data_IF_078398284332
#
_entry.id   IF_078398284332
#
_cell.length_a   1.000
_cell.length_b   1.000
_cell.length_c   1.000
_cell.angle_alpha   90.00
_cell.angle_beta   90.00
_cell.angle_gamma   90.00
#
_symmetry.space_group_name_H-M   'P 1'
#
loop_
_entity.id
_entity.type
_entity.pdbx_description
1 polymer ?
#
# COMPACT_ATOMS: atom_id res chain seq x y z
N UNK A 1 54.16 -44.83 -33.71
CA UNK A 1 54.59 -44.03 -34.15
C UNK A 1 54.72 -43.26 -32.55
N UNK A 2 55.58 -42.46 -32.02
CA UNK A 2 55.68 -42.25 -30.66
C UNK A 2 54.75 -40.45 -30.13
N UNK A 3 54.28 -40.63 -29.07
CA UNK A 3 54.37 -39.51 -28.56
C UNK A 3 53.83 -40.04 -26.97
N UNK A 4 54.79 -40.07 -25.56
CA UNK A 4 54.49 -39.68 -24.45
C UNK A 4 54.71 -38.29 -24.01
N UNK A 5 53.85 -37.74 -23.38
CA UNK A 5 54.54 -36.68 -21.93
C UNK A 5 53.69 -36.30 -21.24
N UNK A 6 53.90 -36.41 -19.95
CA UNK A 6 53.77 -36.89 -18.20
C UNK A 6 53.07 -35.33 -18.00
N UNK A 7 52.36 -35.78 -16.72
CA UNK A 7 51.51 -35.02 -15.53
C UNK A 7 52.24 -33.71 -15.14
N UNK A 8 51.41 -32.98 -14.93
CA UNK A 8 51.57 -32.35 -13.75
C UNK A 8 50.46 -31.54 -12.70
N UNK A 9 50.22 -32.37 -11.55
CA UNK A 9 49.28 -31.80 -10.53
C UNK A 9 49.34 -30.53 -10.02
N UNK A 10 48.51 -29.57 -9.96
CA UNK A 10 48.19 -28.42 -9.16
C UNK A 10 46.64 -28.62 -8.48
N UNK A 11 46.38 -29.19 -7.22
CA UNK A 11 45.51 -28.95 -6.28
C UNK A 11 45.46 -27.61 -6.16
N UNK A 12 44.51 -26.66 -6.69
CA UNK A 12 44.15 -25.58 -6.14
C UNK A 12 42.81 -25.21 -5.73
N UNK A 13 42.53 -25.60 -4.10
CA UNK A 13 41.60 -25.47 -3.01
C UNK A 13 41.07 -23.76 -3.24
N UNK A 14 40.14 -23.31 -3.89
CA UNK A 14 39.92 -21.92 -3.65
C UNK A 14 38.39 -21.97 -2.68
N UNK A 15 38.36 -21.55 -1.80
CA UNK A 15 37.61 -20.89 -0.66
C UNK A 15 36.65 -20.12 -1.41
N UNK A 16 35.48 -20.11 -1.41
CA UNK A 16 34.52 -19.06 -1.52
C UNK A 16 34.62 -18.50 -0.48
N UNK A 17 35.37 -17.17 -0.17
CA UNK A 17 34.74 -15.85 0.45
C UNK A 17 33.12 -15.78 0.16
N UNK A 18 32.27 -16.23 0.77
CA UNK A 18 31.12 -15.34 0.81
C UNK A 18 31.52 -14.25 1.50
N UNK A 19 31.63 -12.92 0.43
CA UNK A 19 31.84 -11.74 0.83
C UNK A 19 29.99 -11.02 1.02
N UNK A 20 30.25 -10.75 2.81
CA UNK A 20 28.46 -10.21 2.82
C UNK A 20 29.16 -8.78 2.10
N UNK A 21 28.38 -8.50 1.11
CA UNK A 21 28.31 -6.78 0.67
C UNK A 21 27.58 -5.97 1.61
N UNK A 22 28.36 -5.59 2.28
CA UNK A 22 27.57 -3.88 3.16
C UNK A 22 27.18 -2.85 2.38
N UNK A 23 26.16 -2.62 2.10
CA UNK A 23 25.78 -1.72 1.48
C UNK A 23 26.02 -0.46 2.47
N UNK A 24 27.16 0.28 1.84
CA UNK A 24 27.34 1.17 2.07
C UNK A 24 26.67 2.42 1.71
N UNK A 25 25.59 2.64 2.47
CA UNK A 25 24.66 3.97 2.28
C UNK A 25 25.78 5.19 2.04
N UNK A 26 26.17 5.90 1.53
CA UNK A 26 26.47 7.34 1.01
C UNK A 26 25.83 8.32 2.01
N UNK A 27 26.36 9.17 2.86
CA UNK A 27 25.70 10.37 3.57
C UNK A 27 24.76 11.05 2.55
N UNK A 28 23.54 11.41 2.80
CA UNK A 28 22.49 12.59 1.97
C UNK A 28 23.74 13.56 1.64
N UNK A 29 23.11 14.23 0.73
CA UNK A 29 23.67 15.28 0.98
C UNK A 29 22.43 16.33 1.51
N UNK A 30 22.76 17.49 2.14
CA UNK A 30 22.18 18.04 3.39
C UNK A 30 20.40 19.01 3.07
N UNK A 31 20.29 18.52 1.56
CA UNK A 31 19.44 19.04 1.09
C UNK A 31 18.35 17.70 0.39
N UNK A 32 18.80 16.80 0.29
CA UNK A 32 18.04 15.39 -0.11
C UNK A 32 16.89 15.43 0.87
N UNK A 33 15.48 15.30 0.39
CA UNK A 33 14.64 14.70 0.89
C UNK A 33 14.96 13.41 1.65
N UNK A 34 14.43 13.40 3.28
CA UNK A 34 14.82 11.98 3.84
C UNK A 34 14.18 10.65 3.00
N UNK A 35 14.98 9.31 3.35
CA UNK A 35 14.46 8.39 2.91
C UNK A 35 12.75 8.08 2.82
N UNK A 36 12.18 7.14 1.88
CA UNK A 36 10.98 6.83 1.98
C UNK A 36 10.64 6.37 3.15
N UNK A 37 11.47 5.26 3.49
CA UNK A 37 11.69 4.20 4.85
C UNK A 37 11.58 4.59 5.89
N UNK A 38 12.76 5.94 6.31
CA UNK A 38 12.55 6.87 7.64
C UNK A 38 11.45 7.90 7.75
N UNK A 39 11.11 8.01 6.78
CA UNK A 39 9.58 9.10 6.73
C UNK A 39 8.65 8.70 7.06
N UNK A 40 8.41 7.24 6.73
CA UNK A 40 7.25 5.98 6.80
C UNK A 40 7.11 5.79 8.38
N UNK A 41 8.34 5.32 8.98
CA UNK A 41 9.05 4.85 9.96
C UNK A 41 8.68 6.48 11.11
N UNK A 42 8.94 7.50 10.70
CA UNK A 42 8.66 8.40 11.35
C UNK A 42 7.14 8.95 12.04
N UNK A 43 6.26 8.98 10.44
CA UNK A 43 5.07 9.20 10.39
C UNK A 43 4.15 8.05 11.38
N UNK A 44 5.02 6.55 11.40
CA UNK A 44 4.17 5.84 12.13
C UNK A 44 4.68 5.78 13.91
N UNK A 45 5.30 6.90 14.33
CA UNK A 45 5.31 6.92 15.54
C UNK A 45 6.61 5.54 15.79
N UNK A 46 7.39 5.45 15.18
CA UNK A 46 8.05 4.16 15.12
C UNK A 46 9.62 4.54 15.36
N UNK A 47 10.24 3.61 15.97
CA UNK A 47 11.78 4.00 16.23
C UNK A 47 12.16 4.32 14.79
N UNK A 48 13.44 4.77 14.69
CA UNK A 48 14.43 5.45 13.70
C UNK A 48 15.61 4.87 13.81
N UNK A 49 16.57 4.41 13.01
CA UNK A 49 17.49 4.30 12.78
C UNK A 49 18.50 5.66 13.39
N UNK A 50 20.03 4.69 14.17
CA UNK A 50 20.55 6.24 14.81
C UNK A 50 20.87 6.92 13.55
N UNK A 51 21.37 6.48 12.54
CA UNK A 51 22.08 7.09 11.26
C UNK A 51 20.78 8.29 10.21
N UNK A 52 19.24 7.96 10.74
CA UNK A 52 18.71 8.51 9.69
C UNK A 52 18.30 9.78 10.33
N UNK A 53 18.17 10.96 9.00
CA UNK A 53 17.97 12.48 9.30
C UNK A 53 16.95 13.06 10.10
N UNK A 54 16.02 11.85 10.21
CA UNK A 54 14.77 11.77 10.77
C UNK A 54 15.27 12.23 12.67
N UNK A 55 16.30 11.23 12.96
CA UNK A 55 15.94 10.83 14.54
C UNK A 55 16.64 11.58 15.22
N UNK A 56 16.90 13.46 14.98
CA UNK A 56 16.97 14.25 15.59
C UNK A 56 15.27 15.04 15.84
N UNK A 57 14.38 14.93 14.90
CA UNK A 57 13.17 14.68 15.23
C UNK A 57 12.47 14.15 16.01
N UNK A 58 13.28 12.80 16.60
CA UNK A 58 12.41 11.75 17.21
C UNK A 58 12.67 12.45 19.07
N UNK A 59 13.56 13.25 18.95
CA UNK A 59 13.64 13.77 20.52
C UNK A 59 12.83 14.82 20.76
N UNK A 60 12.19 15.01 19.78
CA UNK A 60 10.85 16.30 20.43
C UNK A 60 9.68 15.82 21.03
N UNK A 61 9.21 16.68 21.93
CA UNK A 61 7.91 16.02 23.12
C UNK A 61 6.97 15.85 21.81
N UNK A 62 6.72 16.31 21.22
CA UNK A 62 5.47 15.99 20.32
C UNK A 62 5.02 15.27 19.36
N UNK A 63 7.04 15.10 18.98
CA UNK A 63 7.04 13.31 18.01
C UNK A 63 6.96 12.24 19.17
N UNK A 64 7.43 12.38 20.54
CA UNK A 64 7.07 11.35 21.54
C UNK A 64 6.08 11.23 21.80
N UNK A 65 5.21 12.00 22.19
CA UNK A 65 3.25 12.09 22.49
C UNK A 65 2.92 11.45 21.23
N UNK A 66 3.08 11.69 19.51
CA UNK A 66 2.91 10.99 18.80
C UNK A 66 2.98 9.30 18.92
N UNK A 67 3.99 9.02 18.93
CA UNK A 67 4.98 8.11 19.11
C UNK A 67 3.66 6.96 20.35
N UNK A 68 3.56 7.81 21.10
CA UNK A 68 2.99 6.81 22.07
C UNK A 68 1.21 6.56 21.51
N UNK A 69 0.68 7.67 21.30
CA UNK A 69 -0.81 7.70 20.87
C UNK A 69 -0.73 6.42 19.65
N UNK A 70 0.07 6.51 18.57
CA UNK A 70 -0.02 5.10 17.86
C UNK A 70 0.21 3.81 18.12
N UNK A 71 1.26 3.97 19.47
CA UNK A 71 1.21 2.54 20.15
C UNK A 71 0.07 1.85 20.97
N UNK A 72 -0.19 3.49 21.29
CA UNK A 72 -1.91 2.72 22.10
C UNK A 72 -2.73 2.07 20.89
N UNK A 73 -2.50 3.24 19.93
CA UNK A 73 -3.95 2.85 18.97
C UNK A 73 -3.97 1.44 18.15
N UNK A 74 -2.79 1.45 17.72
CA UNK A 74 -2.63 0.18 17.03
C UNK A 74 -2.43 -1.24 17.61
N UNK A 75 -1.64 -1.40 19.03
CA UNK A 75 -2.26 -2.20 19.80
C UNK A 75 -3.33 -2.43 20.22
N UNK A 76 -4.46 -1.50 20.46
CA UNK A 76 -5.86 -1.97 20.62
C UNK A 76 -6.39 -2.25 19.19
N UNK A 77 -6.77 -1.88 17.99
CA UNK A 77 -6.98 -2.16 16.77
C UNK A 77 -6.07 -3.63 16.52
N UNK A 78 -5.55 -4.08 16.62
CA UNK A 78 -4.51 -5.68 16.45
C UNK A 78 -5.33 -6.58 17.61
N UNK A 79 -5.69 -6.36 19.03
CA UNK A 79 -6.04 -6.77 19.98
C UNK A 79 -8.13 -6.86 19.57
N UNK A 80 -8.30 -5.90 19.30
CA UNK A 80 -10.01 -6.02 19.07
C UNK A 80 -10.18 -6.13 17.82
N UNK A 81 -9.53 -5.94 16.28
CA UNK A 81 -9.66 -6.43 15.02
C UNK A 81 -9.27 -7.38 14.55
N UNK A 82 -7.72 -6.96 14.45
CA UNK A 82 -7.45 -7.98 13.58
C UNK A 82 -7.17 -9.51 14.10
N UNK A 83 -6.74 -9.47 15.27
CA UNK A 83 -7.02 -11.12 15.57
C UNK A 83 -8.17 -11.89 15.54
N UNK A 84 -8.86 -10.79 15.62
CA UNK A 84 -10.38 -11.65 15.67
C UNK A 84 -10.51 -11.80 14.15
N UNK A 85 -9.88 -10.98 12.63
CA UNK A 85 -10.10 -11.06 11.59
C UNK A 85 -9.35 -12.27 11.04
N UNK A 86 -7.80 -13.01 11.59
CA UNK A 86 -7.09 -13.57 11.33
C UNK A 86 -7.99 -14.84 11.86
N UNK A 87 -8.36 -14.66 13.08
CA UNK A 87 -9.35 -16.50 13.32
C UNK A 87 -10.83 -16.54 12.82
N UNK A 88 -11.19 -15.32 12.06
CA UNK A 88 -12.19 -15.91 11.23
C UNK A 88 -11.56 -16.07 9.73
N UNK A 89 -10.55 -15.55 9.19
CA UNK A 89 -9.79 -15.90 7.95
C UNK A 89 -9.55 -17.20 7.77
N UNK A 90 -8.61 -17.82 8.72
CA UNK A 90 -8.42 -19.53 9.63
C UNK A 90 -9.94 -20.41 9.15
N UNK A 91 -10.81 -19.84 9.58
CA UNK A 91 -12.05 -20.93 9.44
C UNK A 91 -13.03 -20.79 8.11
N UNK A 92 -13.10 -19.34 7.64
CA UNK A 92 -13.43 -19.11 6.66
C UNK A 92 -13.01 -18.62 5.26
N UNK A 93 -12.24 -18.32 5.43
CA UNK A 93 -10.92 -17.81 4.03
C UNK A 93 -10.16 -18.84 3.71
N UNK A 94 -9.83 -20.19 3.61
CA UNK A 94 -8.49 -20.32 3.71
C UNK A 94 -8.03 -19.95 2.06
N UNK A 95 -8.53 -19.38 1.42
CA UNK A 95 -7.87 -19.41 -0.09
C UNK A 95 -7.79 -17.91 0.29
N UNK A 96 -8.08 -17.32 1.01
CA UNK A 96 -7.10 -16.07 0.90
C UNK A 96 -5.47 -15.71 1.04
N UNK A 97 -4.75 -16.95 0.93
CA UNK A 97 -3.35 -17.59 1.37
C UNK A 97 -3.14 -18.10 0.18
N UNK A 98 -3.82 -18.54 -0.63
CA UNK A 98 -3.43 -19.02 -1.83
C UNK A 98 -2.51 -17.96 -2.97
N UNK A 99 -2.17 -18.51 -3.87
CA UNK A 99 -1.19 -17.42 -4.78
C UNK A 99 -2.17 -16.67 -5.92
N UNK A 100 -1.57 -15.53 -5.84
CA UNK A 100 -2.77 -15.01 -6.94
C UNK A 100 -1.86 -13.63 -7.54
N UNK A 101 -1.80 -12.82 -8.79
CA UNK A 101 -1.00 -12.11 -9.27
C UNK A 101 -1.34 -10.72 -8.68
N UNK A 102 -2.25 -10.84 -8.25
CA UNK A 102 -2.90 -9.14 -7.92
C UNK A 102 -4.08 -8.95 -6.62
N UNK A 103 -3.94 -8.10 -5.60
CA UNK A 103 -4.93 -7.81 -5.18
C UNK A 103 -5.81 -6.79 -5.67
N UNK A 104 -6.84 -6.55 -5.80
CA UNK A 104 -7.68 -5.42 -6.01
C UNK A 104 -8.58 -4.90 -4.87
N UNK A 105 -8.33 -3.81 -4.65
CA UNK A 105 -9.32 -2.48 -3.70
C UNK A 105 -9.82 -1.65 -4.40
N UNK A 106 -10.75 -1.24 -5.00
CA UNK A 106 -11.41 -0.37 -6.11
C UNK A 106 -12.45 0.76 -5.03
N UNK A 107 -12.54 0.77 -4.07
CA UNK A 107 -13.39 1.20 -2.88
C UNK A 107 -11.92 1.46 -1.44
N UNK A 108 -11.02 1.81 -1.68
CA UNK A 108 -9.86 1.41 -0.63
C UNK A 108 -9.75 3.17 0.04
N UNK A 109 -10.20 3.60 -0.79
CA UNK A 109 -8.85 5.35 -0.40
C UNK A 109 -7.50 4.95 0.17
N UNK A 110 -7.09 5.35 1.29
CA UNK A 110 -5.75 4.95 1.39
C UNK A 110 -5.83 3.85 2.63
N UNK A 111 -6.78 3.07 2.58
CA UNK A 111 -7.23 1.48 3.48
C UNK A 111 -5.87 0.70 2.79
N UNK A 112 -4.89 0.33 3.06
CA UNK A 112 -3.88 -0.24 3.05
C UNK A 112 -3.66 -2.09 3.56
N UNK A 113 -4.46 -1.43 5.20
CA UNK A 113 -4.29 -2.24 6.51
C UNK A 113 -5.16 -3.29 5.90
N UNK A 114 -6.69 -2.82 5.65
CA UNK A 114 -6.97 -4.61 4.96
C UNK A 114 -6.85 -5.30 4.30
N UNK A 115 -6.61 -4.74 2.97
CA UNK A 115 -6.26 -6.05 1.92
C UNK A 115 -4.89 -6.78 2.42
N UNK A 116 -4.10 -5.65 3.01
CA UNK A 116 -2.68 -6.40 3.56
C UNK A 116 -3.10 -7.48 4.41
N UNK A 117 -4.06 -7.38 5.15
CA UNK A 117 -4.62 -8.48 6.23
C UNK A 117 -5.35 -9.92 5.55
N UNK A 118 -6.46 -9.65 4.39
CA UNK A 118 -6.69 -10.86 3.58
C UNK A 118 -5.74 -11.07 2.90
N UNK A 119 -5.05 -10.13 2.07
CA UNK A 119 -4.31 -10.81 1.18
C UNK A 119 -3.08 -10.53 0.95
N UNK A 120 -2.19 -11.24 2.27
CA UNK A 120 -0.60 -10.99 2.73
C UNK A 120 0.61 -11.04 1.69
N UNK A 121 -0.13 -12.09 0.64
CA UNK A 121 0.59 -12.34 -0.06
C UNK A 121 0.80 -11.80 -1.45
N UNK A 122 0.16 -10.80 -1.43
CA UNK A 122 -0.08 -10.54 -3.24
C UNK A 122 1.07 -9.72 -3.43
N UNK A 123 1.86 -10.29 -5.02
CA UNK A 123 2.91 -9.35 -5.11
C UNK A 123 2.37 -8.03 -5.86
N UNK A 124 1.34 -7.67 -6.05
CA UNK A 124 0.87 -6.89 -6.21
C UNK A 124 -0.47 -6.16 -5.73
N UNK A 125 -0.75 -4.99 -5.17
CA UNK A 125 -1.87 -4.52 -4.72
C UNK A 125 -2.26 -3.09 -5.52
N UNK A 126 -3.35 -3.00 -6.01
CA UNK A 126 -3.94 -1.79 -6.46
C UNK A 126 -5.30 -1.35 -5.68
N UNK A 127 -4.94 0.25 -5.45
CA UNK A 127 -6.14 0.65 -4.75
C UNK A 127 -6.51 2.02 -5.42
N UNK A 128 -7.41 2.19 -5.58
CA UNK A 128 -7.57 3.89 -5.84
C UNK A 128 -9.16 4.80 -4.50
N UNK A 129 -8.84 5.98 -4.93
CA UNK A 129 -9.81 6.58 -4.17
C UNK A 129 -9.99 8.58 -5.28
N UNK A 130 -10.90 8.90 -5.09
CA UNK A 130 -11.22 10.58 -5.19
C UNK A 130 -10.08 11.54 -4.26
N UNK A 131 -9.65 11.10 -3.57
CA UNK A 131 -8.76 11.85 -2.65
C UNK A 131 -6.89 11.92 -3.80
N UNK A 132 -6.93 13.29 -3.19
CA UNK A 132 -5.31 13.61 -3.32
C UNK A 132 -4.37 12.94 -2.95
N UNK A 133 -3.36 12.55 -3.62
CA UNK A 133 -1.78 11.33 -2.99
C UNK A 133 -1.08 12.91 -2.39
N UNK A 134 -1.08 14.31 -2.64
CA UNK A 134 -0.10 15.11 -1.93
C UNK A 134 1.24 14.85 -2.56
N UNK A 135 2.02 15.46 -2.26
CA UNK A 135 3.22 15.43 -2.63
C UNK A 135 3.91 14.41 -1.68
N UNK A 136 5.40 14.29 -2.28
CA UNK A 136 5.92 13.46 -0.89
C UNK A 136 6.30 14.08 0.22
N UNK A 137 5.66 13.62 1.47
CA UNK A 137 6.07 13.53 3.17
C UNK A 137 7.80 13.77 3.19
N UNK A 138 7.63 15.61 3.43
CA UNK A 138 9.15 15.72 4.32
C UNK A 138 8.97 16.47 5.76
N UNK A 139 9.15 15.39 6.87
CA UNK A 139 9.30 15.82 7.68
C UNK A 139 10.57 17.08 8.43
N UNK A 140 11.50 16.74 7.61
CA UNK A 140 12.38 17.84 7.76
C UNK A 140 11.66 19.52 8.06
N UNK A 141 10.84 19.44 6.52
CA UNK A 141 10.13 20.94 6.11
C UNK A 141 8.89 21.68 6.99
N UNK A 142 8.61 20.61 7.91
CA UNK A 142 7.29 21.08 8.69
C UNK A 142 7.83 21.88 9.40
N UNK A 143 6.63 23.21 9.50
CA UNK A 143 7.10 24.29 10.54
C UNK A 143 6.39 24.23 11.55
N UNK A 144 5.18 23.28 11.53
CA UNK A 144 4.34 23.19 12.89
C UNK A 144 4.31 21.81 13.18
N UNK A 145 5.41 20.80 13.73
CA UNK A 145 5.42 19.73 13.69
C UNK A 145 4.09 19.18 14.55
N UNK A 146 3.91 19.60 15.58
CA UNK A 146 2.96 19.03 16.38
C UNK A 146 1.85 19.15 16.45
N UNK A 147 1.27 20.00 15.21
CA UNK A 147 0.18 20.75 14.40
C UNK A 147 -0.11 19.59 13.31
N UNK A 148 1.14 19.02 12.72
CA UNK A 148 0.36 18.04 11.53
C UNK A 148 0.74 16.71 12.03
N UNK A 149 1.74 16.39 13.04
CA UNK A 149 1.33 14.80 13.69
C UNK A 149 0.03 14.49 14.42
N UNK A 150 -0.63 15.89 15.12
CA UNK A 150 -1.95 15.50 16.01
C UNK A 150 -3.00 15.69 14.56
N UNK A 151 -2.82 16.35 13.25
CA UNK A 151 -3.86 16.36 12.07
C UNK A 151 -4.01 14.74 11.41
N UNK A 152 -2.70 13.83 11.43
CA UNK A 152 -2.67 13.13 10.91
C UNK A 152 -2.98 11.60 11.79
N UNK A 153 -2.87 12.10 12.93
CA UNK A 153 -3.80 11.39 14.05
C UNK A 153 -5.45 11.14 13.81
N UNK A 154 -6.10 12.36 14.25
CA UNK A 154 -7.24 12.34 13.92
C UNK A 154 -7.45 11.97 12.19
N UNK A 155 -6.73 11.93 10.82
CA UNK A 155 -7.53 11.76 9.85
C UNK A 155 -7.09 10.10 9.93
N UNK A 156 -6.43 9.42 10.75
CA UNK A 156 -6.74 7.98 10.98
C UNK A 156 -7.08 8.10 12.11
N UNK A 157 -7.72 8.48 12.98
CA UNK A 157 -8.42 7.79 14.20
C UNK A 157 -9.60 7.22 13.80
N UNK A 158 -10.42 7.70 12.71
CA UNK A 158 -11.45 7.24 12.21
C UNK A 158 -11.42 5.70 11.19
N UNK A 159 -10.08 5.32 10.83
CA UNK A 159 -10.09 4.15 10.17
C UNK A 159 -9.60 3.55 10.90
N UNK A 160 -8.70 3.47 12.43
CA UNK A 160 -8.05 2.93 13.38
C UNK A 160 -8.99 2.45 14.48
N UNK A 161 -10.59 3.24 14.26
CA UNK A 161 -11.31 3.16 15.75
C UNK A 161 -12.68 2.09 14.81
N UNK A 162 -13.37 2.55 13.49
CA UNK A 162 -14.58 1.93 13.13
C UNK A 162 -14.29 1.26 11.85
N UNK A 163 -12.77 0.78 11.33
CA UNK A 163 -12.42 -0.02 9.87
C UNK A 163 -12.35 1.10 8.64
N UNK A 164 -13.06 1.75 8.93
CA UNK A 164 -13.49 2.96 7.67
C UNK A 164 -12.70 4.13 7.27
N UNK A 165 -12.36 4.66 6.79
CA UNK A 165 -12.45 5.95 6.78
C UNK A 165 -13.93 7.19 6.41
N UNK A 166 -13.57 8.22 7.07
CA UNK A 166 -14.80 8.99 6.74
C UNK A 166 -14.70 10.42 5.85
N UNK A 167 -15.32 10.10 4.66
CA UNK A 167 -14.57 10.79 3.67
C UNK A 167 -14.78 12.24 3.43
N UNK A 168 -15.82 13.17 4.32
CA UNK A 168 -16.54 14.24 4.72
C UNK A 168 -15.01 14.48 5.41
N UNK A 169 -14.35 14.31 6.82
CA UNK A 169 -13.56 14.30 7.47
C UNK A 169 -12.30 14.21 6.84
N UNK A 170 -12.14 12.85 6.29
CA UNK A 170 -10.59 13.00 5.16
C UNK A 170 -10.30 14.01 4.38
N UNK A 171 -11.56 14.75 3.63
CA UNK A 171 -10.95 15.70 2.97
C UNK A 171 -10.88 16.93 3.68
N UNK A 172 -11.22 17.14 5.03
CA UNK A 172 -10.79 18.43 5.57
C UNK A 172 -9.53 18.21 6.04
N UNK A 173 -9.35 16.77 6.57
CA UNK A 173 -7.92 16.59 7.24
C UNK A 173 -6.94 16.59 5.80
N UNK A 174 -7.56 15.85 4.77
CA UNK A 174 -6.04 15.56 4.12
C UNK A 174 -5.93 16.95 2.95
N UNK A 175 -6.66 18.17 4.00
CA UNK A 175 -5.89 19.64 3.03
C UNK A 175 -5.64 20.21 4.35
N UNK A 176 -4.48 19.51 5.19
CA UNK A 176 -3.90 20.22 5.92
C UNK A 176 -2.49 20.86 5.25
N UNK A 177 -2.00 22.07 5.57
CA UNK A 177 -0.83 22.66 4.47
C UNK A 177 0.74 21.25 5.01
N UNK A 178 0.78 20.73 5.59
CA UNK A 178 2.09 19.89 5.71
C UNK A 178 2.29 19.18 5.89
N UNK A 179 1.18 17.89 6.00
CA UNK A 179 1.00 16.12 5.31
C UNK A 179 -0.29 16.23 4.43
N UNK A 180 -0.76 16.82 3.69
CA UNK A 180 -1.42 16.23 3.12
C UNK A 180 -1.61 15.04 2.12
N UNK A 181 -2.81 14.89 1.82
CA UNK A 181 -3.05 13.40 0.71
C UNK A 181 -3.12 12.12 1.56
N UNK A 182 -2.96 11.35 0.61
CA UNK A 182 -3.21 10.08 1.18
C UNK A 182 -2.07 9.09 1.49
N UNK A 183 -0.62 9.94 1.10
CA UNK A 183 0.56 9.23 0.83
C UNK A 183 1.27 9.15 2.14
N UNK A 184 0.68 10.52 3.14
CA UNK A 184 1.12 9.62 4.78
C UNK A 184 0.70 9.28 5.14
N UNK A 185 -0.75 8.59 4.90
CA UNK A 185 -1.37 7.83 5.67
C UNK A 185 -1.18 5.87 5.16
N UNK A 186 -1.01 6.21 3.62
CA UNK A 186 -0.42 4.86 3.34
C UNK A 186 1.29 4.38 3.80
N UNK A 187 1.89 5.46 4.27
CA UNK A 187 3.21 5.52 4.84
C UNK A 187 3.24 4.52 6.50
N UNK A 188 2.09 5.09 6.70
CA UNK A 188 1.86 4.42 7.96
C UNK A 188 1.79 3.15 8.24
N UNK A 189 0.15 2.53 7.23
CA UNK A 189 0.29 1.74 7.16
C UNK A 189 1.22 0.72 6.59
N UNK A 190 1.89 1.01 5.91
CA UNK A 190 3.20 0.21 5.42
C UNK A 190 3.87 -0.06 6.54
N UNK A 191 4.71 1.11 7.41
CA UNK A 191 5.54 0.94 8.39
C UNK A 191 4.94 -0.16 9.36
N UNK A 192 3.41 0.63 9.78
CA UNK A 192 3.03 -0.25 11.05
C UNK A 192 2.67 -1.54 10.70
N UNK A 193 2.50 -2.60 9.30
CA UNK A 193 2.33 -3.73 8.99
C UNK A 193 3.53 -4.12 8.76
N UNK A 194 4.60 -3.98 9.48
CA UNK A 194 6.41 -4.12 9.48
C UNK A 194 6.43 -4.41 7.74
N UNK A 195 6.69 -3.58 6.78
CA UNK A 195 7.37 -3.26 5.82
C UNK A 195 8.20 -2.13 5.70
N UNK A 196 9.12 -2.33 4.88
CA UNK A 196 9.87 -1.61 4.59
C UNK A 196 9.95 -1.00 3.28
N UNK A 197 9.97 0.77 2.88
CA UNK A 197 9.70 1.21 1.62
C UNK A 197 10.97 1.15 1.84
N UNK A 198 10.94 0.49 -0.20
CA UNK A 198 12.36 0.94 -1.06
C UNK A 198 12.16 2.09 -1.75
N UNK A 199 11.28 1.95 -2.71
CA UNK A 199 10.93 3.00 -3.47
C UNK A 199 9.79 3.18 -4.00
N UNK A 200 9.66 5.10 -3.99
CA UNK A 200 8.42 6.20 -4.41
C UNK A 200 8.39 6.56 -5.74
N UNK A 201 7.38 6.53 -6.38
CA UNK A 201 7.38 6.55 -7.99
C UNK A 201 5.89 7.05 -8.54
N UNK A 202 5.92 8.35 -8.85
CA UNK A 202 4.98 9.26 -9.09
C UNK A 202 4.93 8.68 -10.22
N UNK A 203 3.45 8.69 -10.60
CA UNK A 203 3.36 8.08 -12.09
C UNK A 203 1.71 8.51 -12.73
N UNK A 204 1.53 8.27 -14.14
CA UNK A 204 0.35 8.69 -14.30
C UNK A 204 -0.06 7.85 -15.54
N UNK A 205 -1.10 7.39 -15.49
CA UNK A 205 -1.78 6.67 -16.61
C UNK A 205 -2.26 7.31 -18.17
N UNK A 206 -1.88 7.07 -19.39
CA UNK A 206 -2.48 7.00 -20.10
C UNK A 206 -3.63 6.60 -20.54
N UNK A 207 -4.48 7.13 -21.22
CA UNK A 207 -5.60 6.26 -21.90
C UNK A 207 -5.63 4.68 -22.19
N UNK A 208 -4.53 4.18 -22.33
CA UNK A 208 -4.15 2.76 -22.50
C UNK A 208 -3.98 1.85 -21.18
N UNK A 209 -3.69 2.54 -20.21
CA UNK A 209 -3.60 2.01 -19.03
C UNK A 209 -1.68 1.76 -18.67
N UNK A 210 -1.54 2.18 -19.17
CA UNK A 210 0.77 2.43 -19.45
C UNK A 210 0.61 3.59 -18.44
N UNK A 211 1.23 3.35 -18.13
CA UNK A 211 2.08 4.31 -16.47
C UNK A 211 3.39 4.80 -17.54
N UNK A 212 3.69 6.17 -17.30
CA UNK A 212 5.03 6.80 -17.61
C UNK A 212 5.15 7.69 -16.15
N UNK A 213 6.37 7.35 -15.53
CA UNK A 213 6.89 8.56 -14.47
C UNK A 213 6.51 9.55 -14.92
N UNK A 214 5.73 11.02 -13.65
CA UNK A 214 5.22 11.87 -14.16
C UNK A 214 6.20 12.66 -12.90
N UNK A 215 6.00 13.84 -12.97
CA UNK A 215 6.19 14.76 -11.67
C UNK A 215 4.54 15.25 -11.63
N UNK A 216 4.30 14.93 -10.83
CA UNK A 216 3.15 15.26 -9.51
C UNK A 216 1.83 15.48 -10.85
N UNK A 217 1.19 14.52 -11.27
CA UNK A 217 -0.45 14.81 -11.55
C UNK A 217 -0.27 15.48 -13.06
N UNK A 218 0.58 15.57 -14.30
CA UNK A 218 0.35 15.91 -15.30
C UNK A 218 0.15 14.62 -16.52
N UNK A 219 -1.14 14.82 -16.90
CA UNK A 219 -1.81 14.21 -17.96
C UNK A 219 -1.93 12.44 -17.72
N UNK A 220 -2.85 12.56 -17.77
CA UNK A 220 -3.53 11.40 -17.47
C UNK A 220 -4.27 10.93 -16.16
N UNK A 221 -4.29 9.53 -15.72
CA UNK A 221 -4.78 9.44 -14.07
C UNK A 221 -3.66 9.57 -13.35
N UNK A 222 -3.27 10.27 -12.28
CA UNK A 222 -2.57 10.48 -11.38
C UNK A 222 -2.35 8.99 -10.34
N UNK A 223 -0.98 8.81 -10.06
CA UNK A 223 -0.75 7.28 -9.17
C UNK A 223 0.35 7.93 -8.26
N UNK A 224 0.31 6.41 -7.12
CA UNK A 224 2.15 6.55 -7.43
C UNK A 224 2.23 4.70 -6.87
N UNK A 225 3.59 4.40 -7.51
CA UNK A 225 3.88 3.22 -7.21
C UNK A 225 4.95 3.22 -5.90
N UNK A 226 4.85 2.33 -5.14
CA UNK A 226 5.31 2.43 -3.81
C UNK A 226 5.85 0.73 -4.01
N UNK A 227 7.29 0.57 -4.07
CA UNK A 227 7.86 -0.60 -3.64
C UNK A 227 8.26 -0.88 -2.42
N UNK A 228 7.88 -2.10 -1.97
CA UNK A 228 8.54 -2.08 -0.27
C UNK A 228 8.90 -3.86 -0.14
N UNK A 229 9.49 -4.18 0.81
CA UNK A 229 9.99 -5.40 2.07
C UNK A 229 8.62 -5.85 2.77
N UNK A 230 8.12 -6.82 2.48
CA UNK A 230 7.55 -7.28 3.46
C UNK A 230 9.16 -8.11 4.35
N UNK A 231 9.02 -7.61 5.68
CA UNK A 231 10.18 -7.65 6.58
C UNK A 231 9.91 -9.33 7.06
N UNK A 232 8.55 -9.76 7.34
CA UNK A 232 8.28 -11.28 7.73
C UNK A 232 9.12 -12.20 7.10
N UNK A 233 8.56 -12.32 5.70
CA UNK A 233 8.90 -13.04 4.35
C UNK A 233 10.02 -12.71 3.68
N UNK A 234 10.41 -11.52 3.52
CA UNK A 234 11.18 -10.87 2.76
C UNK A 234 10.86 -10.74 1.05
N UNK A 235 9.75 -10.73 0.86
CA UNK A 235 9.18 -10.75 -0.45
C UNK A 235 9.30 -9.21 -0.64
N UNK A 236 9.27 -8.83 -2.17
CA UNK A 236 9.41 -7.89 -2.87
C UNK A 236 7.87 -7.73 -3.12
N UNK A 237 7.33 -6.50 -2.85
CA UNK A 237 5.80 -6.09 -3.29
C UNK A 237 5.77 -4.78 -3.37
N UNK A 238 4.63 -4.70 -4.52
CA UNK A 238 4.10 -3.57 -4.97
C UNK A 238 3.06 -2.71 -4.85
N UNK A 239 2.28 -1.75 -4.23
CA UNK A 239 1.34 -1.29 -3.93
C UNK A 239 1.43 0.04 -5.02
N UNK A 240 0.26 0.04 -5.72
CA UNK A 240 0.01 1.11 -6.74
C UNK A 240 -1.43 1.81 -6.40
N UNK A 241 -1.19 2.85 -6.02
CA UNK A 241 -2.47 4.01 -5.78
C UNK A 241 -2.80 4.92 -6.73
N UNK A 242 -4.41 5.43 -7.21
CA UNK A 242 -4.54 6.24 -8.03
C UNK A 242 -5.75 6.64 -7.54
N UNK A 243 -5.19 8.32 -7.90
CA UNK A 243 -6.59 9.32 -7.69
C UNK A 243 -7.55 9.22 -9.15
N UNK A 244 -8.44 8.40 -8.84
CA UNK A 244 -9.38 8.46 -10.00
C UNK A 244 -10.99 8.32 -9.53
N UNK A 245 -12.04 8.59 -10.56
CA UNK A 245 -13.39 8.61 -10.61
C UNK A 245 -13.43 6.91 -11.08
N UNK A 246 -14.02 6.15 -10.21
CA UNK A 246 -14.51 4.76 -11.07
C UNK A 246 -15.99 4.52 -10.98
N UNK A 247 -16.95 5.94 -11.24
CA UNK A 247 -18.46 5.64 -11.83
C UNK A 247 -18.17 5.14 -13.35
N UNK A 248 -19.44 5.20 -14.15
CA UNK A 248 -19.56 4.85 -14.81
C UNK A 248 -18.98 6.09 -16.24
N UNK A 249 -19.47 7.60 -15.81
CA UNK A 249 -19.00 8.13 -16.61
C UNK A 249 -17.62 8.90 -16.37
N UNK A 250 -17.26 8.70 -15.39
CA UNK A 250 -16.11 8.63 -14.52
C UNK A 250 -14.98 7.57 -15.95
N UNK A 251 -14.92 6.69 -15.69
CA UNK A 251 -14.47 5.47 -16.56
C UNK A 251 -14.40 5.69 -18.16
N UNK A 252 -15.97 6.17 -18.68
CA UNK A 252 -16.14 6.45 -19.80
C UNK A 252 -14.73 7.45 -20.73
N UNK A 253 -14.94 8.07 -19.58
CA UNK A 253 -14.20 9.60 -19.42
C UNK A 253 -12.52 8.91 -20.21
N UNK A 254 -12.06 8.36 -18.59
CA UNK A 254 -10.71 8.18 -18.46
C UNK A 254 -10.45 6.59 -18.00
N UNK A 255 -10.41 5.67 -19.05
CA UNK A 255 -10.73 4.51 -19.03
C UNK A 255 -9.39 4.09 -18.79
N UNK A 256 -7.85 4.74 -18.32
CA UNK A 256 -6.49 4.54 -17.98
C UNK A 256 -6.37 3.21 -16.88
N UNK A 257 -7.42 3.57 -15.75
CA UNK A 257 -7.39 3.04 -14.68
C UNK A 257 -7.56 1.45 -14.97
N UNK A 258 -9.06 1.41 -15.66
CA UNK A 258 -9.35 -0.02 -15.33
C UNK A 258 -8.16 -0.86 -16.15
N UNK A 259 -7.69 -0.39 -17.67
CA UNK A 259 -7.04 -1.06 -18.93
C UNK A 259 -6.05 -1.17 -17.95
N UNK A 260 -5.06 -0.42 -16.76
CA UNK A 260 -3.91 -0.68 -16.17
C UNK A 260 -4.34 -1.93 -15.56
N UNK A 261 -5.39 -2.21 -14.76
CA UNK A 261 -5.96 -3.22 -13.82
C UNK A 261 -6.30 -4.54 -14.69
N UNK A 262 -6.75 -4.73 -15.96
CA UNK A 262 -6.95 -5.72 -16.92
C UNK A 262 -5.94 -6.27 -17.07
N UNK A 263 -4.50 -5.33 -17.58
CA UNK A 263 -3.15 -6.15 -17.77
C UNK A 263 -2.88 -7.16 -16.85
N UNK A 264 -2.94 -7.34 -14.97
CA UNK A 264 -2.62 -8.17 -13.81
C UNK A 264 -3.71 -9.54 -14.36
N UNK A 265 -5.04 -9.12 -15.10
CA UNK A 265 -5.76 -10.73 -15.60
C UNK A 265 -6.61 -11.05 -14.38
N UNK A 266 -6.85 -12.44 -13.62
CA UNK A 266 -7.59 -12.49 -12.20
C UNK A 266 -6.81 -12.83 -11.32
N UNK A 267 -7.29 -11.71 -10.46
CA UNK A 267 -6.67 -11.71 -9.21
C UNK A 267 -7.98 -12.25 -8.00
N UNK A 268 -7.45 -11.24 -6.44
CA UNK A 268 -8.49 -11.43 -5.58
C UNK A 268 -9.23 -10.04 -5.01
N UNK A 269 -10.38 -9.59 -4.81
CA UNK A 269 -10.86 -8.32 -4.53
C UNK A 269 -11.33 -8.46 -3.09
N UNK A 270 -11.30 -6.89 -2.66
CA UNK A 270 -11.50 -6.63 -1.09
C UNK A 270 -12.87 -5.71 -1.89
N UNK A 271 -14.19 -5.53 -0.75
CA UNK A 271 -14.62 -4.29 -0.95
C UNK A 271 -15.06 -4.49 0.24
N UNK A 272 -15.00 -2.93 1.06
CA UNK A 272 -15.41 -2.64 2.15
C UNK A 272 -15.59 -1.42 2.38
N UNK A 273 -16.73 -1.17 3.07
CA UNK A 273 -17.70 0.72 3.29
C UNK A 273 -17.63 0.94 2.04
N UNK A 274 -18.03 0.46 0.54
CA UNK A 274 -17.80 1.09 -0.54
C UNK A 274 -19.63 1.85 -0.85
N UNK A 275 -19.89 2.50 0.25
CA UNK A 275 -21.21 3.00 0.48
C UNK A 275 -22.15 2.75 -0.52
N UNK A 276 -22.84 1.20 -0.70
CA UNK A 276 -23.63 0.44 -1.45
C UNK A 276 -23.62 1.37 -3.03
N UNK A 277 -21.96 2.00 -3.54
CA UNK A 277 -22.13 2.40 -4.86
C UNK A 277 -22.88 1.42 -5.92
N UNK A 278 -22.11 0.00 -5.43
CA UNK A 278 -22.99 -0.76 -6.46
C UNK A 278 -23.82 -1.34 -6.93
N UNK A 279 -24.61 -1.14 -5.98
CA UNK A 279 -25.94 -1.08 -6.03
C UNK A 279 -26.99 -0.39 -7.15
N UNK A 280 -26.20 0.91 -7.44
CA UNK A 280 -26.62 2.28 -7.98
C UNK A 280 -26.49 1.82 -9.57
N UNK A 281 -27.58 2.57 -10.62
CA UNK A 281 -27.20 2.06 -11.73
C UNK A 281 -25.28 2.84 -12.88
N UNK A 282 -24.98 4.12 -11.50
CA UNK A 282 -23.52 4.21 -12.08
C UNK A 282 -22.33 3.70 -12.01
N UNK A 283 -22.57 2.51 -11.36
CA UNK A 283 -20.82 1.78 -11.03
C UNK A 283 -20.87 0.34 -11.59
N UNK A 284 -21.64 0.00 -13.00
CA UNK A 284 -22.20 -1.08 -13.03
C UNK A 284 -20.83 -1.73 -13.63
N UNK A 285 -19.98 -0.79 -14.57
CA UNK A 285 -18.64 -1.09 -15.01
C UNK A 285 -17.67 -1.49 -14.12
N UNK A 286 -17.02 -1.33 -12.90
CA UNK A 286 -16.30 -1.33 -12.21
C UNK A 286 -16.79 -2.45 -11.22
N UNK A 287 -18.35 -2.59 -10.66
CA UNK A 287 -18.78 -3.82 -10.70
C UNK A 287 -18.63 -5.10 -11.06
N UNK A 288 -18.84 -5.00 -12.64
CA UNK A 288 -18.77 -6.10 -13.80
C UNK A 288 -17.36 -6.44 -13.89
N UNK A 289 -16.04 -5.72 -14.10
CA UNK A 289 -14.78 -5.60 -13.79
C UNK A 289 -14.27 -6.54 -13.02
N UNK A 290 -14.87 -6.24 -11.35
CA UNK A 290 -14.29 -7.28 -10.38
C UNK A 290 -15.04 -8.73 -10.46
N UNK A 291 -16.26 -8.87 -11.02
CA UNK A 291 -16.96 -10.45 -11.12
C UNK A 291 -15.87 -10.96 -11.92
N UNK A 292 -15.56 -10.15 -13.09
CA UNK A 292 -14.84 -10.94 -14.08
C UNK A 292 -13.44 -11.00 -13.99
N UNK A 293 -12.31 -10.25 -13.18
CA UNK A 293 -11.36 -10.44 -13.06
C UNK A 293 -10.87 -10.81 -11.47
N UNK A 294 -11.64 -11.36 -11.20
CA UNK A 294 -11.32 -11.94 -9.54
C UNK A 294 -11.88 -13.60 -9.19
N UNK A 295 -11.23 -13.92 -8.69
CA UNK A 295 -11.37 -15.46 -8.54
C UNK A 295 -12.30 -16.20 -6.93
N UNK A 296 -11.43 -14.71 -5.93
CA UNK A 296 -11.74 -14.59 -4.71
C UNK A 296 -12.11 -13.26 -4.37
N UNK A 297 -13.67 -12.83 -3.85
CA UNK A 297 -13.76 -11.22 -3.71
C UNK A 297 -14.25 -11.72 -2.00
N UNK A 298 -13.92 -10.77 -1.22
CA UNK A 298 -13.98 -10.98 0.14
C UNK A 298 -15.14 -9.07 0.28
N UNK A 299 -16.12 -9.18 1.08
CA UNK A 299 -17.13 -7.98 0.92
C UNK A 299 -18.19 -8.00 2.30
N UNK A 300 -18.13 -7.09 2.66
CA UNK A 300 -19.09 -6.42 3.39
C UNK A 300 -20.18 -6.15 3.00
N UNK A 301 -21.81 -5.87 3.55
CA UNK A 301 -22.61 -5.68 2.78
C UNK A 301 -22.64 -4.37 2.14
N UNK A 302 -21.86 -3.39 2.18
CA UNK A 302 -22.03 -2.29 0.98
C UNK A 302 -21.40 -2.58 -0.28
N UNK A 303 -20.84 -3.70 -0.17
CA UNK A 303 -20.21 -4.32 -1.99
C UNK A 303 -20.85 -4.65 -2.99
N UNK A 304 -20.45 -5.89 -3.45
CA UNK A 304 -22.00 -6.10 -5.03
C UNK A 304 -22.39 -6.95 -4.22
N UNK A 305 -24.10 -6.37 -4.60
CA UNK A 305 -25.32 -6.82 -4.45
C UNK A 305 -25.30 -8.61 -5.11
N UNK A 306 -26.03 -9.34 -4.22
CA UNK A 306 -25.43 -10.78 -4.44
C UNK A 306 -26.43 -11.17 -5.51
N UNK A 307 -27.21 -10.77 -5.58
CA UNK A 307 -27.70 -10.90 -7.07
C UNK A 307 -26.60 -11.12 -8.45
N UNK A 308 -25.92 -10.05 -8.51
CA UNK A 308 -24.93 -10.03 -9.52
C UNK A 308 -23.96 -11.52 -9.34
N UNK A 309 -24.16 -11.94 -8.74
CA UNK A 309 -22.99 -13.19 -8.29
C UNK A 309 -23.97 -14.48 -8.94
N UNK A 310 -23.49 -14.94 -9.99
CA UNK A 310 -23.95 -16.09 -11.32
C UNK A 310 -23.30 -16.99 -9.84
N UNK A 311 -24.34 -18.21 -9.37
CA UNK A 311 -24.37 -19.28 -8.60
C UNK A 311 -23.57 -20.18 -9.47
N UNK A 312 -23.79 -20.59 -10.79
CA UNK A 312 -22.79 -21.39 -11.71
C UNK A 312 -21.18 -21.22 -11.60
N UNK A 313 -20.86 -20.32 -11.13
CA UNK A 313 -19.44 -19.67 -11.35
C UNK A 313 -19.09 -18.72 -10.36
N UNK A 314 -19.94 -18.83 -9.05
CA UNK A 314 -19.32 -18.21 -7.62
C UNK A 314 -20.31 -19.28 -6.59
N UNK A 315 -19.22 -20.00 -5.83
CA UNK A 315 -19.55 -20.17 -4.14
C UNK A 315 -19.95 -18.85 -3.33
N UNK A 316 -20.75 -18.48 -3.00
CA UNK A 316 -21.20 -17.89 -1.78
C UNK A 316 -21.38 -18.13 -0.84
N UNK A 317 -20.30 -17.49 0.04
CA UNK A 317 -20.27 -18.19 1.39
C UNK A 317 -20.85 -16.81 2.28
N UNK A 318 -21.55 -16.75 3.10
CA UNK A 318 -22.42 -16.25 4.16
C UNK A 318 -21.94 -15.80 5.56
#
# INVERSE_FOLDING_TARGET
MTAKITLSIFALSILNAVCSAQVQQNPLPSNSPPPPDDTARFLAGMPLAKNSPLAVLASDPAWQEHSAFFEKAFAKLNLRQLKKLHAWEQNYLPEATQPMPVAFYMFSGPDFLYVDQFFPKAPVYVLCGKESMGPPPDPLRITNLSGALHNLEEAMNSSLRFSFFITKDMKVDLQSQELNGTLPILYVFLARADKSITDVTFISLNRNGTFQESRLGQGGTPGVRIDYIDNRSGDAQTLFYFTTDISDGGIQSNPGFLKFCEHFGVGSSLLKSSSYLMFEEGFATVRNFILDHSNTIVQDDAGIPLIYFNRDKWNIRL
#
